data_IF_896430982326
#
_entry.id   IF_896430982326
#
_cell.length_a   1.000
_cell.length_b   1.000
_cell.length_c   1.000
_cell.angle_alpha   90.00
_cell.angle_beta   90.00
_cell.angle_gamma   90.00
#
_symmetry.space_group_name_H-M   'P 1'
#
loop_
_entity.id
_entity.type
_entity.pdbx_description
1 polymer ?
#
# COMPACT_ATOMS: atom_id res chain seq x y z
N UNK A 1 49.63 4.55 -6.17
CA UNK A 1 48.60 3.34 -6.21
C UNK A 1 47.83 3.58 -4.86
N UNK A 2 46.59 4.02 -4.72
CA UNK A 2 45.78 4.60 -3.66
C UNK A 2 44.96 2.80 -3.10
N UNK A 3 45.09 1.95 -2.40
CA UNK A 3 44.13 1.26 -1.95
C UNK A 3 42.68 1.63 -1.29
N UNK A 4 41.83 1.92 -1.94
CA UNK A 4 40.16 1.59 -1.69
C UNK A 4 39.72 0.86 -0.97
N UNK A 5 39.78 1.26 0.32
CA UNK A 5 39.29 0.35 1.72
C UNK A 5 37.61 0.08 1.84
N UNK A 6 36.95 -0.74 1.03
CA UNK A 6 35.87 -1.00 0.87
C UNK A 6 35.26 -1.37 1.95
N UNK A 7 34.48 -0.53 2.63
CA UNK A 7 33.88 -0.97 4.12
C UNK A 7 32.65 -1.98 3.81
N UNK A 8 32.47 -2.89 4.10
CA UNK A 8 31.57 -4.22 3.51
C UNK A 8 30.77 -3.50 4.79
N UNK A 9 29.63 -3.14 4.89
CA UNK A 9 28.45 -3.33 6.18
C UNK A 9 27.63 -4.20 5.76
N UNK A 10 28.34 -5.18 6.89
CA UNK A 10 27.79 -6.69 7.14
C UNK A 10 26.59 -6.67 7.86
N UNK A 11 25.11 -6.64 7.39
CA UNK A 11 23.97 -6.61 8.05
C UNK A 11 23.87 -8.02 8.77
N UNK A 12 24.37 -7.63 9.76
CA UNK A 12 23.96 -9.43 10.49
C UNK A 12 22.40 -9.48 10.61
N UNK A 13 21.72 -10.31 9.90
CA UNK A 13 20.21 -10.27 10.30
C UNK A 13 20.36 -11.35 11.04
N UNK A 14 20.36 -10.81 12.42
CA UNK A 14 20.08 -11.99 13.68
C UNK A 14 18.58 -12.10 13.46
N UNK A 15 18.27 -13.75 13.49
CA UNK A 15 16.52 -13.91 13.49
C UNK A 15 16.38 -13.53 14.99
N UNK A 16 15.77 -11.85 15.13
CA UNK A 16 15.16 -11.83 16.71
C UNK A 16 13.70 -12.85 16.48
N UNK A 17 13.41 -12.89 17.46
CA UNK A 17 12.05 -13.34 17.67
C UNK A 17 11.07 -13.14 16.88
N UNK A 18 10.26 -13.81 15.84
CA UNK A 18 9.45 -12.91 14.44
C UNK A 18 8.00 -12.97 15.42
N UNK A 19 8.15 -11.71 16.10
CA UNK A 19 6.67 -11.35 16.58
C UNK A 19 5.40 -11.02 15.24
N UNK A 20 4.62 -11.64 15.40
CA UNK A 20 3.69 -12.60 14.82
C UNK A 20 2.88 -11.28 14.18
N UNK A 21 2.77 -10.19 13.82
CA UNK A 21 2.13 -9.27 13.52
C UNK A 21 1.85 -9.33 12.18
N UNK A 22 -0.19 -9.38 12.08
CA UNK A 22 -0.27 -9.32 11.19
C UNK A 22 -2.13 -8.06 10.94
N UNK A 23 -2.40 -8.07 9.65
CA UNK A 23 -3.77 -6.66 10.04
C UNK A 23 -3.33 -6.08 10.09
N UNK A 24 -2.51 -5.48 9.46
CA UNK A 24 -1.73 -3.73 10.09
C UNK A 24 -2.99 -3.07 9.05
N UNK A 25 -3.75 -2.03 9.24
CA UNK A 25 -4.13 -1.01 8.59
C UNK A 25 -4.00 -0.03 9.47
N UNK A 26 -3.63 1.05 8.36
CA UNK A 26 -3.51 2.67 8.92
C UNK A 26 -4.34 3.55 8.18
N UNK A 27 -5.69 4.19 8.73
CA UNK A 27 -6.52 4.58 7.36
C UNK A 27 -7.48 4.91 8.59
N UNK A 28 -8.32 6.52 7.79
CA UNK A 28 -8.97 7.09 8.44
C UNK A 28 -9.81 6.69 9.18
N UNK A 29 -11.08 7.35 9.91
CA UNK A 29 -11.96 6.65 10.63
C UNK A 29 -13.52 6.77 9.59
N UNK A 30 -13.45 7.41 8.70
CA UNK A 30 -14.37 7.25 7.78
C UNK A 30 -14.68 5.52 6.76
N UNK A 31 -15.90 5.45 6.54
CA UNK A 31 -15.73 3.72 6.32
C UNK A 31 -15.50 3.71 4.52
N UNK A 32 -14.77 2.61 4.27
CA UNK A 32 -14.26 2.32 2.70
C UNK A 32 -13.56 3.89 2.45
N UNK A 33 -12.92 4.21 3.18
CA UNK A 33 -11.11 5.09 2.80
C UNK A 33 -10.31 4.80 3.09
N UNK A 34 -9.41 3.71 2.26
CA UNK A 34 -7.89 2.72 2.64
C UNK A 34 -6.76 3.71 2.22
N UNK A 35 -6.85 5.26 2.05
CA UNK A 35 -6.00 5.79 1.91
C UNK A 35 -5.24 6.25 2.96
N UNK A 36 -3.99 6.27 3.41
CA UNK A 36 -3.03 7.28 4.49
C UNK A 36 -2.66 8.27 4.01
N UNK A 37 -3.30 8.71 3.13
CA UNK A 37 -2.73 10.43 2.38
C UNK A 37 -4.00 11.55 2.31
N UNK A 38 -4.30 11.85 4.17
CA UNK A 38 -5.20 12.92 3.93
C UNK A 38 -4.70 14.43 4.36
N UNK A 39 -6.01 14.98 4.49
CA UNK A 39 -5.57 16.45 4.75
C UNK A 39 -5.33 16.63 6.49
N UNK A 40 -4.44 17.65 6.64
CA UNK A 40 -3.57 17.69 8.05
C UNK A 40 -5.05 17.77 9.18
N UNK A 41 -4.92 17.26 10.02
CA UNK A 41 -5.79 17.50 11.29
C UNK A 41 -6.93 15.85 10.96
N UNK A 42 -6.79 15.19 10.06
CA UNK A 42 -7.34 14.21 9.74
C UNK A 42 -7.14 13.54 10.51
N UNK A 43 -8.01 12.50 11.38
CA UNK A 43 -7.53 11.32 12.24
C UNK A 43 -7.41 10.14 11.42
N UNK A 44 -6.38 9.51 12.00
CA UNK A 44 -5.98 8.17 11.27
C UNK A 44 -5.92 7.19 12.54
N UNK A 45 -6.20 6.19 12.35
CA UNK A 45 -6.26 4.75 12.95
C UNK A 45 -5.48 3.99 12.47
N UNK A 46 -4.44 3.54 13.37
CA UNK A 46 -3.22 2.56 12.97
C UNK A 46 -3.80 1.04 14.13
N UNK A 47 -3.79 0.10 13.35
CA UNK A 47 -4.43 -1.24 13.75
C UNK A 47 -3.58 -2.42 13.34
N UNK A 48 -3.44 -3.18 14.05
CA UNK A 48 -2.82 -4.34 14.10
C UNK A 48 -3.27 -5.65 15.11
N UNK A 49 -3.25 -6.96 14.74
CA UNK A 49 -3.20 -8.34 15.26
C UNK A 49 -1.56 -8.74 15.74
N UNK A 50 -1.00 -8.97 16.78
CA UNK A 50 -0.40 -9.71 17.37
C UNK A 50 -0.93 -11.21 17.78
N UNK A 51 -0.38 -12.32 16.80
CA UNK A 51 -0.64 -13.70 16.69
C UNK A 51 -0.09 -14.41 17.99
N UNK A 52 0.92 -13.53 18.80
CA UNK A 52 0.86 -14.38 20.02
C UNK A 52 0.36 -14.83 21.25
N UNK A 53 -0.58 -14.00 21.15
CA UNK A 53 -2.21 -14.10 21.94
C UNK A 53 -1.26 -13.37 23.68
N UNK A 54 -0.45 -12.87 23.36
CA UNK A 54 0.26 -12.07 24.56
C UNK A 54 0.42 -10.85 24.57
N UNK A 55 -0.33 -9.94 25.62
CA UNK A 55 0.12 -8.81 25.81
C UNK A 55 1.11 -8.25 26.08
N UNK A 56 1.57 -7.63 25.13
CA UNK A 56 3.17 -7.29 25.18
C UNK A 56 2.66 -5.68 24.79
N UNK A 57 4.01 -4.88 25.22
CA UNK A 57 3.73 -3.67 25.42
C UNK A 57 4.37 -3.04 23.64
N UNK A 58 3.68 -2.27 23.43
CA UNK A 58 4.22 -1.64 22.29
C UNK A 58 4.15 -0.13 22.29
N UNK A 59 4.90 0.85 21.41
CA UNK A 59 5.18 1.81 21.14
C UNK A 59 5.47 2.44 20.14
N UNK A 60 4.55 3.45 19.58
CA UNK A 60 4.21 4.53 18.34
C UNK A 60 5.26 5.31 17.97
N UNK A 61 5.91 5.44 17.20
CA UNK A 61 6.82 6.49 16.85
C UNK A 61 6.80 7.47 15.29
N UNK A 62 6.69 8.55 15.69
CA UNK A 62 6.55 9.44 13.93
C UNK A 62 7.55 10.13 13.78
N UNK A 63 7.82 9.87 12.65
CA UNK A 63 8.85 10.74 11.81
C UNK A 63 8.69 11.07 10.71
N UNK A 64 9.47 12.28 10.69
CA UNK A 64 8.76 14.00 9.62
C UNK A 64 9.53 13.66 8.37
N UNK A 65 9.25 12.78 7.25
CA UNK A 65 10.09 12.96 6.33
C UNK A 65 9.99 13.83 5.05
N UNK A 66 10.81 13.55 3.68
CA UNK A 66 11.34 14.47 2.75
C UNK A 66 10.71 13.97 1.70
N UNK A 67 9.84 14.83 0.20
CA UNK A 67 9.32 14.40 -0.71
C UNK A 67 10.26 12.59 -1.07
N UNK A 68 11.42 12.61 -1.10
CA UNK A 68 11.84 10.88 -1.33
C UNK A 68 12.01 10.28 -0.33
N UNK A 69 11.27 10.30 0.94
CA UNK A 69 11.11 9.97 1.96
C UNK A 69 12.72 9.49 3.03
N UNK A 70 13.51 10.59 2.86
CA UNK A 70 14.51 10.53 3.89
C UNK A 70 14.12 11.15 5.25
N UNK A 71 14.93 10.77 6.06
CA UNK A 71 14.68 11.50 7.26
C UNK A 71 14.51 13.30 7.00
N UNK A 72 13.60 14.15 7.53
CA UNK A 72 13.85 15.77 7.57
C UNK A 72 14.64 15.79 8.68
N UNK A 73 15.17 16.96 8.20
CA UNK A 73 15.78 17.60 9.06
C UNK A 73 15.44 18.96 10.47
N UNK A 74 14.00 18.17 10.56
CA UNK A 74 13.18 18.86 11.59
C UNK A 74 13.03 17.76 12.71
N UNK A 75 13.34 18.96 14.04
CA UNK A 75 13.30 18.64 15.30
C UNK A 75 11.53 17.78 15.12
N UNK A 76 11.37 16.88 16.28
CA UNK A 76 10.09 16.48 17.04
C UNK A 76 8.98 17.74 17.00
N UNK A 77 9.81 18.25 17.63
CA UNK A 77 9.25 19.68 18.67
C UNK A 77 8.89 20.91 17.46
N UNK A 78 9.61 20.46 16.61
CA UNK A 78 8.63 21.71 15.23
C UNK A 78 7.90 21.20 14.39
N UNK A 79 7.14 19.91 14.81
CA UNK A 79 6.44 19.47 13.77
C UNK A 79 5.23 18.67 14.09
N UNK A 80 5.27 18.39 15.70
CA UNK A 80 4.17 17.84 16.59
C UNK A 80 4.05 18.74 18.23
N UNK A 81 3.07 19.15 18.65
CA UNK A 81 2.71 19.29 19.51
C UNK A 81 2.68 18.46 20.76
N UNK A 82 3.13 18.18 21.66
CA UNK A 82 3.20 16.68 22.83
C UNK A 82 4.85 15.85 22.13
N UNK A 83 4.62 14.47 22.31
CA UNK A 83 5.53 13.54 22.12
C UNK A 83 5.40 12.54 20.51
N UNK A 84 6.42 12.72 20.02
CA UNK A 84 6.91 11.95 18.95
C UNK A 84 7.09 10.63 19.12
N UNK A 85 7.05 10.01 20.35
CA UNK A 85 6.82 8.65 20.97
C UNK A 85 6.02 7.98 22.13
N UNK A 86 5.22 7.60 21.74
CA UNK A 86 4.52 6.99 22.75
C UNK A 86 3.80 5.41 22.93
N UNK A 87 3.55 4.78 24.47
CA UNK A 87 2.98 3.84 24.40
C UNK A 87 1.60 3.54 23.61
N UNK A 88 0.86 2.42 22.83
CA UNK A 88 -0.26 1.85 22.17
C UNK A 88 -0.98 1.01 24.03
N UNK A 89 -2.11 2.37 24.33
CA UNK A 89 -2.50 1.69 25.41
C UNK A 89 -3.85 0.76 25.08
N UNK A 90 -4.35 1.20 24.15
CA UNK A 90 -5.77 0.67 23.73
C UNK A 90 -5.33 -1.58 23.26
N UNK A 91 -5.48 -2.04 23.65
CA UNK A 91 -5.12 -3.72 23.79
C UNK A 91 -6.46 -4.39 24.14
N UNK A 92 -7.15 -5.31 23.11
CA UNK A 92 -8.12 -5.82 23.56
C UNK A 92 -7.61 -6.96 23.31
N UNK A 93 -8.21 -8.63 23.87
CA UNK A 93 -8.13 -10.23 23.15
C UNK A 93 -9.19 -10.70 22.26
N UNK A 94 -8.84 -10.84 21.87
CA UNK A 94 -9.63 -12.03 20.66
C UNK A 94 -10.66 -12.62 21.26
N UNK A 95 -11.90 -12.69 21.14
CA UNK A 95 -12.72 -13.65 21.63
C UNK A 95 -13.71 -14.47 20.37
N UNK A 96 -13.79 -15.79 21.76
CA UNK A 96 -14.42 -16.74 20.47
C UNK A 96 -14.14 -16.87 19.17
N UNK A 97 -12.37 -16.62 19.23
CA UNK A 97 -11.95 -16.85 17.70
C UNK A 97 -10.86 -18.24 17.54
N UNK A 98 -10.78 -19.31 16.90
CA UNK A 98 -9.73 -20.46 16.78
C UNK A 98 -8.40 -19.68 16.99
N UNK A 99 -8.23 -18.78 16.00
CA UNK A 99 -6.99 -18.15 16.12
C UNK A 99 -7.09 -16.87 17.23
N UNK A 100 -6.00 -17.47 18.80
CA UNK A 100 -5.88 -16.40 19.42
C UNK A 100 -5.00 -15.73 19.33
N UNK A 101 -5.41 -13.92 19.21
CA UNK A 101 -4.11 -12.78 18.99
C UNK A 101 -4.68 -11.35 20.40
N UNK A 102 -3.90 -10.85 20.50
CA UNK A 102 -4.20 -9.35 20.94
C UNK A 102 -4.52 -8.12 20.16
N UNK A 103 -5.19 -8.02 20.16
CA UNK A 103 -5.66 -6.48 18.90
C UNK A 103 -5.19 -5.63 19.50
N UNK A 104 -4.14 -4.36 18.85
CA UNK A 104 -4.07 -3.19 19.53
C UNK A 104 -4.31 -2.40 18.41
N UNK A 105 -4.65 -0.85 18.52
CA UNK A 105 -5.21 0.51 17.78
C UNK A 105 -4.99 1.54 18.53
N UNK A 106 -4.11 2.75 17.79
CA UNK A 106 -3.80 3.85 18.29
C UNK A 106 -4.09 4.76 17.20
N UNK A 107 -4.79 6.16 17.36
CA UNK A 107 -5.77 7.19 17.14
C UNK A 107 -4.27 8.54 16.99
N UNK A 108 -3.74 8.86 15.60
CA UNK A 108 -3.33 9.91 15.53
C UNK A 108 -4.13 10.90 14.86
N UNK A 109 -4.04 12.10 14.94
CA UNK A 109 -3.82 13.06 16.03
C UNK A 109 -4.18 12.34 17.23
N UNK A 110 -3.78 12.51 18.69
CA UNK A 110 -4.04 12.57 19.78
C UNK A 110 -3.60 13.44 20.84
N UNK A 111 -4.27 13.06 21.81
CA UNK A 111 -3.51 14.48 23.14
C UNK A 111 -2.70 14.59 23.43
N UNK A 112 -1.49 13.47 23.70
CA UNK A 112 -0.52 13.38 23.34
C UNK A 112 0.55 13.69 21.95
N UNK A 113 0.03 13.15 20.96
CA UNK A 113 0.78 13.72 19.76
C UNK A 113 -0.11 14.47 18.48
N UNK A 114 0.21 15.63 18.53
CA UNK A 114 -1.00 16.37 17.53
C UNK A 114 0.28 17.20 16.57
N UNK A 115 -0.31 16.67 15.23
CA UNK A 115 0.97 16.84 13.68
C UNK A 115 0.41 18.43 13.59
N UNK A 116 1.18 19.01 13.74
CA UNK A 116 1.06 20.48 13.13
C UNK A 116 1.17 21.24 11.45
N UNK A 117 2.06 20.18 10.99
CA UNK A 117 3.03 20.31 9.56
C UNK A 117 2.59 19.48 8.40
N UNK A 118 1.97 19.55 7.31
CA UNK A 118 2.36 18.78 6.44
C UNK A 118 3.50 18.24 5.90
N UNK A 119 2.88 17.00 5.08
CA UNK A 119 4.17 16.10 5.11
C UNK A 119 4.20 15.08 5.05
N UNK A 120 5.41 14.15 4.47
CA UNK A 120 5.16 12.68 4.80
C UNK A 120 5.73 12.50 5.86
N UNK A 121 5.19 11.43 6.39
CA UNK A 121 5.55 10.69 7.94
C UNK A 121 5.57 9.42 7.82
N UNK A 122 6.55 8.90 8.55
CA UNK A 122 6.52 7.20 8.87
C UNK A 122 6.03 7.23 9.99
N UNK A 123 5.31 5.97 10.20
CA UNK A 123 4.86 5.94 11.76
C UNK A 123 4.81 4.20 11.68
N UNK A 124 6.02 3.92 12.93
CA UNK A 124 7.02 3.34 13.52
C UNK A 124 6.23 2.58 14.40
N UNK A 125 6.18 0.81 14.63
CA UNK A 125 5.85 0.30 16.03
C UNK A 125 7.22 -0.11 16.39
N UNK A 126 6.93 -0.05 17.60
CA UNK A 126 8.22 -0.25 18.78
C UNK A 126 8.27 -1.30 19.94
N UNK A 127 8.99 -2.41 19.47
CA UNK A 127 9.00 -3.34 21.02
C UNK A 127 9.34 -2.23 22.06
N UNK A 128 9.49 -3.21 23.69
CA UNK A 128 9.56 -2.89 24.83
C UNK A 128 11.71 -2.83 24.28
N UNK A 129 12.29 -3.34 23.46
CA UNK A 129 13.96 -2.90 23.06
C UNK A 129 14.05 -1.36 21.85
N UNK A 130 12.80 -1.13 21.96
CA UNK A 130 13.02 -0.33 20.94
C UNK A 130 13.45 -0.61 19.40
N UNK A 131 13.22 -1.70 19.14
CA UNK A 131 13.68 -2.53 17.91
C UNK A 131 12.27 -1.84 16.97
N UNK A 132 11.92 -1.65 15.78
CA UNK A 132 11.22 -1.60 14.97
C UNK A 132 10.63 -2.58 14.57
N UNK A 133 8.97 -2.99 15.00
CA UNK A 133 8.59 -4.43 14.34
C UNK A 133 7.98 -3.78 13.06
N UNK A 134 7.25 -3.05 12.44
CA UNK A 134 6.65 -2.26 11.74
C UNK A 134 6.74 -0.70 11.14
N UNK A 135 6.73 -0.55 10.16
CA UNK A 135 6.02 1.04 9.89
C UNK A 135 4.87 1.13 8.44
N UNK A 136 4.35 2.25 8.78
CA UNK A 136 3.59 2.43 7.54
C UNK A 136 3.25 4.18 7.27
N UNK A 137 3.83 4.10 6.64
CA UNK A 137 3.87 5.07 5.26
C UNK A 137 2.25 6.39 5.45
N UNK A 138 1.98 7.66 5.98
CA UNK A 138 1.36 8.14 5.69
C UNK A 138 1.50 9.48 5.41
N UNK A 139 0.66 10.88 4.90
CA UNK A 139 1.12 11.87 3.74
C UNK A 139 -0.07 12.46 4.64
N UNK A 140 0.08 13.75 4.94
CA UNK A 140 -0.88 15.36 5.60
C UNK A 140 -0.88 15.85 4.47
N UNK A 141 -1.20 16.19 3.96
CA UNK A 141 -1.60 17.89 3.50
C UNK A 141 -2.53 19.16 3.34
N UNK A 142 -2.17 20.09 2.88
CA UNK A 142 -2.91 21.18 2.75
C UNK A 142 -3.42 21.33 1.59
N UNK A 143 -4.67 21.97 1.19
CA UNK A 143 -5.67 22.08 0.29
C UNK A 143 -5.51 23.84 0.17
N UNK A 144 -3.78 24.04 -0.64
CA UNK A 144 -3.59 25.36 -1.06
C UNK A 144 -3.45 25.35 -2.62
N UNK A 145 -3.56 24.66 -2.99
CA UNK A 145 -3.22 24.42 -4.57
C UNK A 145 -4.38 23.00 -4.86
N UNK A 146 -5.08 23.47 -6.26
CA UNK A 146 -6.11 22.70 -6.53
C UNK A 146 -5.56 22.08 -7.69
N UNK A 147 -5.53 20.76 -7.94
CA UNK A 147 -4.55 19.38 -9.10
C UNK A 147 -6.07 18.62 -9.82
N UNK A 148 -5.97 19.27 -10.71
CA UNK A 148 -6.87 18.54 -11.73
C UNK A 148 -5.97 17.44 -12.23
N UNK A 149 -6.74 16.49 -12.56
CA UNK A 149 -6.10 15.28 -12.98
C UNK A 149 -7.10 14.43 -13.80
N UNK A 150 -6.47 14.27 -15.29
CA UNK A 150 -7.05 13.09 -16.14
C UNK A 150 -6.52 11.58 -16.60
N UNK A 151 -7.52 10.84 -16.10
CA UNK A 151 -6.29 9.77 -17.08
C UNK A 151 -6.64 9.02 -18.52
N UNK A 152 -5.69 9.08 -19.53
CA UNK A 152 -6.45 8.46 -20.99
C UNK A 152 -5.39 7.58 -21.22
N UNK A 153 -6.07 6.55 -22.22
CA UNK A 153 -5.28 5.46 -22.55
C UNK A 153 -3.74 6.25 -23.27
N UNK A 154 -3.15 5.13 -23.07
CA UNK A 154 -1.27 5.35 -23.88
C UNK A 154 -1.73 6.26 -24.91
N UNK A 155 -1.15 7.71 -25.23
CA UNK A 155 -0.77 7.72 -26.40
C UNK A 155 -0.18 7.21 -27.86
N UNK A 156 0.95 6.58 -27.07
CA UNK A 156 1.89 5.58 -28.08
C UNK A 156 0.67 4.25 -28.40
N UNK A 157 0.75 4.41 -30.04
CA UNK A 157 0.17 3.48 -30.87
C UNK A 157 1.13 1.89 -30.39
N UNK A 158 2.01 1.54 -29.77
CA UNK A 158 2.59 0.32 -29.19
C UNK A 158 2.47 0.14 -27.28
N UNK A 159 1.81 1.05 -27.09
CA UNK A 159 1.08 0.86 -25.56
C UNK A 159 -0.14 1.34 -25.53
N UNK A 160 -1.15 1.78 -26.42
CA UNK A 160 -2.45 2.21 -26.56
C UNK A 160 -3.32 1.35 -25.87
N UNK A 161 -3.07 -0.21 -26.22
CA UNK A 161 -3.81 -1.18 -25.50
C UNK A 161 -3.73 -1.64 -24.27
N UNK A 162 -2.53 -1.07 -23.57
CA UNK A 162 -1.78 -1.80 -22.14
C UNK A 162 -1.57 -0.79 -21.43
N UNK A 163 -1.45 0.63 -21.76
CA UNK A 163 -0.84 1.38 -20.70
C UNK A 163 -1.99 2.58 -20.28
N UNK A 164 -2.29 3.16 -19.44
CA UNK A 164 -3.08 4.62 -18.83
C UNK A 164 -2.01 6.05 -18.83
N UNK A 165 -2.04 6.75 -19.55
CA UNK A 165 -1.00 7.95 -19.21
C UNK A 165 -2.10 9.37 -18.18
N UNK A 166 -1.30 9.60 -17.28
CA UNK A 166 -2.03 10.65 -16.04
C UNK A 166 -0.98 11.80 -16.67
N UNK A 167 -2.26 12.54 -16.87
CA UNK A 167 -1.90 14.06 -17.38
C UNK A 167 -2.87 15.18 -16.02
N UNK A 168 -1.87 16.06 -15.54
CA UNK A 168 -2.38 16.77 -14.61
C UNK A 168 -2.30 18.10 -14.78
N UNK A 169 -3.09 19.26 -13.72
CA UNK A 169 -2.50 20.49 -13.91
C UNK A 169 -2.50 20.84 -12.27
N UNK A 170 -1.43 21.57 -12.29
CA UNK A 170 -0.88 22.82 -10.46
C UNK A 170 -1.84 23.80 -10.88
N UNK A 171 -2.82 24.48 -10.05
CA UNK A 171 -3.62 25.74 -9.60
C UNK A 171 -2.79 26.09 -8.36
N UNK A 172 -2.17 27.34 -8.73
CA UNK A 172 -1.31 27.92 -7.50
C UNK A 172 -1.90 29.28 -7.10
N UNK A 173 -2.80 30.08 -7.19
CA UNK A 173 -3.01 31.46 -6.95
C UNK A 173 -2.45 31.90 -5.93
N UNK A 174 -2.54 31.03 -4.61
CA UNK A 174 -2.27 31.64 -2.80
C UNK A 174 -0.64 31.24 -2.84
N UNK A 175 -0.04 30.54 -4.13
CA UNK A 175 1.25 30.00 -3.63
C UNK A 175 2.40 30.78 -4.67
N UNK A 176 3.06 31.52 -4.67
CA UNK A 176 4.29 32.28 -5.50
C UNK A 176 5.35 30.91 -5.77
N UNK A 177 5.00 31.10 -6.64
CA UNK A 177 6.38 29.81 -6.99
C UNK A 177 7.16 30.17 -7.89
N UNK A 178 8.46 30.56 -7.38
CA UNK A 178 9.83 31.37 -8.41
C UNK A 178 10.28 30.34 -9.33
N UNK A 179 10.71 28.90 -8.83
CA UNK A 179 11.14 27.96 -9.72
C UNK A 179 11.07 26.78 -9.49
N UNK A 180 9.58 26.30 -10.33
CA UNK A 180 9.08 25.21 -10.18
C UNK A 180 9.78 24.10 -10.24
N UNK A 181 11.03 24.00 -11.14
CA UNK A 181 11.94 22.73 -11.14
C UNK A 181 12.74 22.86 -9.86
N UNK A 182 12.70 23.46 -9.26
CA UNK A 182 13.20 23.41 -7.45
C UNK A 182 12.86 23.32 -6.51
N UNK A 183 11.42 23.95 -6.64
CA UNK A 183 10.82 24.08 -5.85
C UNK A 183 9.59 22.64 -5.32
N UNK A 184 8.48 22.66 -6.58
CA UNK A 184 8.19 21.42 -6.77
C UNK A 184 8.20 20.42 -7.28
N UNK A 185 8.12 19.24 -5.95
CA UNK A 185 8.22 17.89 -6.59
C UNK A 185 7.00 17.10 -6.80
N UNK A 186 6.85 16.09 -7.13
CA UNK A 186 5.60 15.51 -7.75
C UNK A 186 5.48 14.20 -7.52
N UNK A 187 4.53 13.56 -6.99
CA UNK A 187 4.55 11.61 -7.24
C UNK A 187 3.24 11.76 -7.41
N UNK A 188 3.04 10.34 -8.94
CA UNK A 188 1.70 10.53 -9.10
C UNK A 188 1.49 8.82 -8.60
N UNK A 189 0.51 8.38 -7.67
CA UNK A 189 0.63 6.86 -7.18
C UNK A 189 -0.22 5.77 -7.59
N UNK A 190 -0.46 4.72 -7.81
CA UNK A 190 -1.44 4.24 -8.64
C UNK A 190 -2.31 3.18 -7.55
N UNK A 191 -3.49 3.45 -7.24
CA UNK A 191 -3.87 2.45 -6.69
C UNK A 191 -3.78 2.16 -4.81
N UNK A 192 -2.69 3.51 -4.54
CA UNK A 192 -1.90 3.50 -3.06
C UNK A 192 -1.43 2.95 -3.07
N UNK A 193 -0.55 1.78 -4.00
CA UNK A 193 0.69 1.07 -4.23
C UNK A 193 1.51 2.32 -4.27
N UNK A 194 2.50 2.39 -3.05
CA UNK A 194 3.88 2.66 -3.21
C UNK A 194 4.91 2.23 -4.27
N UNK A 195 4.92 0.84 -4.72
CA UNK A 195 6.02 0.27 -5.39
C UNK A 195 5.16 0.99 -7.06
N UNK A 196 3.80 1.27 -7.02
CA UNK A 196 3.66 1.81 -8.53
C UNK A 196 3.46 3.11 -8.49
N UNK A 197 4.58 3.74 -8.35
CA UNK A 197 4.65 5.27 -8.58
C UNK A 197 5.68 5.78 -9.49
N UNK A 198 5.03 7.54 -10.20
CA UNK A 198 5.92 7.73 -11.13
C UNK A 198 6.30 9.22 -10.68
N UNK A 199 7.80 9.22 -10.34
CA UNK A 199 7.89 10.83 -9.26
C UNK A 199 9.15 11.26 -10.34
N UNK A 200 9.87 12.57 -9.61
CA UNK A 200 10.85 13.20 -10.46
C UNK A 200 10.77 13.69 -11.80
N UNK A 201 9.11 14.20 -11.72
CA UNK A 201 8.76 14.59 -13.31
C UNK A 201 8.71 16.02 -13.28
N UNK A 202 9.27 16.93 -14.08
CA UNK A 202 9.51 18.39 -14.45
C UNK A 202 7.66 18.94 -15.11
N UNK A 203 7.43 20.22 -14.53
CA UNK A 203 6.32 20.72 -15.51
C UNK A 203 6.68 20.71 -16.94
N UNK A 204 5.65 20.57 -18.12
CA UNK A 204 5.62 20.52 -19.60
C UNK A 204 5.82 22.20 -19.62
N UNK A 205 4.78 22.89 -18.78
CA UNK A 205 4.29 24.02 -19.66
C UNK A 205 4.08 25.02 -18.35
N UNK A 206 4.66 26.38 -18.39
CA UNK A 206 4.52 27.45 -17.24
C UNK A 206 3.15 28.45 -17.67
N UNK A 207 2.37 28.79 -16.98
CA UNK A 207 1.09 29.82 -16.91
C UNK A 207 1.07 30.43 -15.78
N UNK A 208 0.32 32.06 -15.71
CA UNK A 208 0.02 32.36 -14.98
C UNK A 208 -0.71 31.37 -13.93
N UNK A 209 -0.07 31.79 -12.48
CA UNK A 209 -0.34 30.75 -11.49
C UNK A 209 -1.09 29.16 -11.45
N UNK A 210 -0.40 28.27 -12.85
CA UNK A 210 -0.25 27.29 -13.27
C UNK A 210 0.54 26.63 -13.82
N UNK A 211 0.70 25.06 -13.12
CA UNK A 211 1.69 24.45 -13.91
C UNK A 211 0.99 23.40 -14.97
N UNK A 212 1.86 23.18 -16.08
CA UNK A 212 1.07 21.87 -16.69
C UNK A 212 2.05 20.46 -16.70
N UNK A 213 1.22 19.27 -16.68
CA UNK A 213 2.05 18.17 -16.80
C UNK A 213 1.56 17.25 -17.70
N UNK A 214 1.73 17.92 -19.01
CA UNK A 214 0.93 17.00 -20.29
C UNK A 214 2.05 16.41 -21.25
N UNK A 215 2.51 14.97 -20.53
CA UNK A 215 3.40 14.29 -21.16
C UNK A 215 3.11 13.18 -21.77
N UNK A 216 3.86 12.87 -23.09
CA UNK A 216 3.52 11.41 -23.97
C UNK A 216 3.59 10.28 -23.45
N UNK A 217 4.66 10.19 -22.63
CA UNK A 217 5.07 8.72 -22.07
C UNK A 217 5.76 8.52 -20.52
N UNK A 218 6.01 10.12 -20.45
CA UNK A 218 6.83 9.91 -18.91
C UNK A 218 6.11 9.72 -17.73
N UNK A 219 4.52 10.06 -17.78
CA UNK A 219 3.84 9.82 -16.81
C UNK A 219 2.37 8.38 -17.11
N UNK A 220 3.00 7.82 -17.75
CA UNK A 220 2.51 6.39 -18.30
C UNK A 220 2.83 5.12 -17.11
N UNK A 221 1.48 4.70 -16.74
CA UNK A 221 1.58 3.47 -15.73
C UNK A 221 1.13 1.92 -17.11
N UNK A 222 1.19 1.02 -16.65
CA UNK A 222 0.66 0.04 -16.97
C UNK A 222 -0.53 -0.25 -16.36
N UNK A 223 -1.62 -0.42 -17.31
CA UNK A 223 -3.06 -0.44 -17.02
C UNK A 223 -3.56 -1.73 -15.41
N UNK A 224 -2.35 -2.64 -15.90
CA UNK A 224 -3.07 -4.00 -15.28
C UNK A 224 -3.99 -4.34 -15.77
N UNK A 225 -4.60 -5.55 -14.60
CA UNK A 225 -5.92 -6.09 -14.60
C UNK A 225 -6.73 -5.40 -13.28
N UNK A 226 -8.07 -5.87 -12.96
CA UNK A 226 -9.07 -5.74 -11.97
C UNK A 226 -8.29 -6.85 -10.63
N UNK A 227 -8.35 -6.55 -9.57
CA UNK A 227 -7.56 -7.20 -8.54
C UNK A 227 -8.32 -8.61 -8.97
N UNK A 228 -8.22 -9.82 -8.39
CA UNK A 228 -8.91 -11.27 -7.81
C UNK A 228 -9.36 -10.80 -6.79
N UNK A 229 -10.39 -10.97 -6.17
CA UNK A 229 -11.25 -10.95 -5.08
C UNK A 229 -11.62 -12.26 -4.41
N UNK A 230 -11.83 -12.56 -2.97
CA UNK A 230 -12.74 -13.62 -2.07
C UNK A 230 -12.57 -12.67 -1.05
N UNK A 231 -14.34 -13.20 -0.31
CA UNK A 231 -14.92 -13.08 0.75
C UNK A 231 -15.19 -14.02 2.01
N UNK A 232 -14.34 -13.76 3.40
CA UNK A 232 -14.60 -15.06 4.20
C UNK A 232 -15.22 -14.22 5.17
N UNK A 233 -15.88 -13.27 5.42
CA UNK A 233 -17.20 -12.84 6.09
C UNK A 233 -18.06 -13.74 6.96
N UNK A 234 -18.02 -15.02 6.42
CA UNK A 234 -18.58 -16.34 7.39
C UNK A 234 -17.58 -17.45 7.54
N UNK A 235 -16.75 -17.47 8.23
CA UNK A 235 -15.57 -19.12 7.82
C UNK A 235 -16.03 -19.81 7.83
N UNK A 236 -17.32 -20.23 8.48
CA UNK A 236 -17.92 -21.31 8.15
C UNK A 236 -18.70 -22.02 7.11
N UNK A 237 -19.16 -20.90 6.46
CA UNK A 237 -19.52 -21.34 4.79
C UNK A 237 -18.99 -20.67 3.80
N UNK A 238 -19.37 -21.59 2.68
CA UNK A 238 -18.28 -20.59 1.42
C UNK A 238 -19.10 -19.66 0.85
N UNK A 239 -18.00 -18.83 0.40
CA UNK A 239 -19.13 -17.62 0.29
C UNK A 239 -17.85 -17.32 -1.33
N UNK A 240 -18.10 -15.71 -1.52
CA UNK A 240 -17.40 -14.94 -2.92
C UNK A 240 -16.32 -15.85 -2.67
N UNK A 241 -15.78 -16.42 -4.02
CA UNK A 241 -14.77 -16.75 -4.59
C UNK A 241 -13.77 -18.44 -4.01
N UNK A 242 -14.68 -18.96 -3.07
CA UNK A 242 -14.08 -19.80 -2.14
C UNK A 242 -14.75 -21.28 -2.40
N UNK A 243 -13.90 -22.39 -2.61
CA UNK A 243 -14.42 -23.58 -3.62
C UNK A 243 -14.60 -24.59 -2.67
N UNK A 244 -13.73 -24.39 -0.90
CA UNK A 244 -13.58 -25.76 -0.23
C UNK A 244 -13.10 -25.12 0.75
N UNK A 245 -13.96 -25.16 1.74
CA UNK A 245 -13.74 -24.96 3.11
C UNK A 245 -13.16 -26.44 4.10
N UNK A 246 -11.88 -26.63 4.79
CA UNK A 246 -12.29 -27.56 5.75
C UNK A 246 -11.48 -27.21 7.17
N UNK A 247 -11.81 -27.81 8.19
CA UNK A 247 -11.49 -27.01 9.90
C UNK A 247 -10.69 -28.39 9.75
N UNK A 248 -9.15 -27.72 10.22
CA UNK A 248 -8.33 -28.69 10.93
C UNK A 248 -7.73 -27.58 12.38
N UNK A 249 -6.59 -26.92 12.78
CA UNK A 249 -6.14 -26.12 14.05
C UNK A 249 -7.36 -25.00 14.06
N UNK A 250 -7.05 -24.04 12.55
CA UNK A 250 -7.65 -23.26 11.84
C UNK A 250 -8.98 -23.86 10.93
N UNK A 251 -9.45 -22.82 10.58
CA UNK A 251 -9.95 -22.98 8.95
C UNK A 251 -9.48 -22.84 7.77
N UNK A 252 -8.94 -23.84 6.95
CA UNK A 252 -8.72 -23.48 5.89
C UNK A 252 -9.43 -23.16 4.62
N UNK A 253 -9.50 -22.09 4.13
CA UNK A 253 -10.16 -21.79 2.72
C UNK A 253 -9.54 -21.97 1.49
N UNK A 254 -10.12 -22.84 0.67
CA UNK A 254 -9.41 -23.35 -0.35
C UNK A 254 -9.77 -22.11 -1.82
N UNK A 255 -9.54 -20.78 -2.39
CA UNK A 255 -9.79 -19.83 -3.33
C UNK A 255 -9.94 -21.45 -4.35
N UNK A 256 -10.86 -20.45 -5.39
CA UNK A 256 -10.35 -20.66 -6.84
C UNK A 256 -9.18 -20.64 -7.68
N UNK A 257 -8.85 -22.05 -8.29
CA UNK A 257 -7.92 -21.98 -9.01
C UNK A 257 -7.75 -20.51 -10.02
N UNK A 258 -6.89 -19.56 -10.05
CA UNK A 258 -6.22 -18.84 -11.28
C UNK A 258 -5.84 -19.41 -12.32
N UNK A 259 -6.36 -19.49 -13.59
CA UNK A 259 -5.86 -20.44 -14.92
C UNK A 259 -4.95 -19.31 -15.69
N UNK A 260 -3.88 -19.09 -16.15
CA UNK A 260 -3.05 -18.30 -16.68
C UNK A 260 -3.86 -18.87 -17.93
N UNK A 261 -3.98 -17.31 -18.28
CA UNK A 261 -3.74 -17.14 -19.78
C UNK A 261 -3.05 -15.97 -20.71
N UNK A 262 -2.52 -16.55 -20.83
CA UNK A 262 -1.19 -15.12 -21.87
C UNK A 262 -2.65 -14.74 -22.82
N UNK A 263 -2.90 -14.85 -23.78
CA UNK A 263 -4.43 -14.22 -24.54
C UNK A 263 -5.20 -13.86 -23.63
N UNK A 264 -5.53 -13.67 -23.12
CA UNK A 264 -6.79 -13.37 -21.97
C UNK A 264 -6.90 -12.01 -22.60
N UNK A 265 -8.54 -11.88 -22.79
CA UNK A 265 -8.85 -10.29 -23.38
C UNK A 265 -10.01 -9.82 -21.82
N UNK A 266 -9.98 -8.46 -21.62
CA UNK A 266 -10.32 -7.65 -20.61
C UNK A 266 -11.84 -8.28 -20.20
N UNK A 267 -12.00 -8.35 -19.24
CA UNK A 267 -13.56 -8.71 -18.59
C UNK A 267 -13.56 -7.71 -17.46
N UNK A 268 -14.67 -6.87 -17.57
CA UNK A 268 -15.36 -6.05 -16.53
C UNK A 268 -15.09 -6.74 -14.64
N UNK A 269 -14.24 -6.49 -14.10
CA UNK A 269 -14.76 -7.14 -12.42
C UNK A 269 -14.53 -6.32 -11.65
N UNK A 270 -15.28 -5.60 -10.97
CA UNK A 270 -15.00 -4.11 -9.99
C UNK A 270 -14.50 -4.86 -8.76
N UNK A 271 -13.56 -3.86 -8.36
CA UNK A 271 -12.94 -4.24 -6.85
C UNK A 271 -12.66 -2.68 -6.46
N UNK A 272 -11.80 -3.30 -5.22
CA UNK A 272 -11.56 -2.11 -4.45
C UNK A 272 -9.61 -1.65 -4.23
N UNK A 273 -9.50 -1.69 -5.81
CA UNK A 273 -8.02 -1.35 -6.14
C UNK A 273 -6.71 -1.79 -5.59
N UNK A 274 -6.97 -3.35 -4.97
CA UNK A 274 -5.67 -4.33 -4.44
C UNK A 274 -6.41 -3.87 -3.01
N UNK A 275 -7.14 -3.14 -1.96
CA UNK A 275 -7.50 -3.16 -0.79
C UNK A 275 -8.27 -4.30 -0.13
N UNK A 276 -8.51 -4.11 1.17
CA UNK A 276 -9.29 -5.27 2.34
C UNK A 276 -9.74 -4.65 3.11
N UNK A 277 -10.88 -5.31 3.73
CA UNK A 277 -11.66 -4.79 4.90
C UNK A 277 -12.29 -6.33 5.43
N UNK A 278 -11.63 -5.87 6.61
CA UNK A 278 -11.53 -6.78 7.77
C UNK A 278 -13.28 -7.06 8.08
N UNK A 279 -13.88 -8.22 8.02
CA UNK A 279 -15.16 -8.25 8.43
C UNK A 279 -15.62 -9.85 9.18
N UNK A 280 -16.44 -9.60 9.38
CA UNK A 280 -17.59 -10.82 10.33
C UNK A 280 -18.92 -10.30 10.27
N UNK A 281 -19.78 -11.71 9.71
CA UNK A 281 -21.32 -11.34 10.05
C UNK A 281 -21.68 -12.51 11.41
N UNK A 282 -20.97 -13.06 12.20
CA UNK A 282 -20.74 -13.75 13.01
C UNK A 282 -20.64 -13.53 14.29
N UNK A 283 -19.94 -12.10 14.47
CA UNK A 283 -19.19 -11.41 15.82
C UNK A 283 -19.75 -9.85 15.11
N UNK A 284 -20.12 -9.05 16.58
CA UNK A 284 -20.40 -7.75 16.69
C UNK A 284 -19.52 -7.02 16.30
N UNK A 285 -18.14 -7.52 16.82
CA UNK A 285 -16.98 -6.37 16.79
C UNK A 285 -15.71 -7.26 15.73
N UNK A 286 -15.81 -6.50 14.44
CA UNK A 286 -14.87 -6.93 13.40
C UNK A 286 -13.12 -7.27 13.85
N UNK A 287 -13.15 -6.28 14.86
CA UNK A 287 -11.53 -6.29 15.39
C UNK A 287 -10.82 -7.74 16.27
N UNK A 288 -12.41 -7.99 17.08
CA UNK A 288 -12.09 -8.83 18.01
C UNK A 288 -12.55 -10.13 18.06
N UNK A 289 -13.36 -10.22 16.61
CA UNK A 289 -14.15 -11.26 16.86
C UNK A 289 -13.87 -12.06 15.46
N UNK A 290 -13.55 -11.29 14.94
CA UNK A 290 -13.20 -12.04 13.24
C UNK A 290 -11.66 -13.06 13.54
N UNK A 291 -12.22 -14.12 12.95
CA UNK A 291 -11.35 -15.24 13.42
C UNK A 291 -10.06 -15.28 11.86
N UNK A 292 -9.11 -15.66 12.30
CA UNK A 292 -7.99 -15.95 11.26
C UNK A 292 -8.13 -17.15 10.32
N UNK A 293 -8.06 -17.63 9.13
CA UNK A 293 -8.12 -18.55 8.28
C UNK A 293 -6.49 -18.51 7.35
N UNK A 294 -6.42 -20.22 7.52
CA UNK A 294 -5.31 -20.49 6.44
C UNK A 294 -5.84 -20.36 4.89
N UNK A 295 -5.68 -19.11 3.78
CA UNK A 295 -6.36 -18.90 2.43
C UNK A 295 -5.08 -19.69 1.21
N UNK A 296 -5.54 -20.60 0.98
CA UNK A 296 -5.22 -21.46 -0.13
C UNK A 296 -4.66 -20.84 -1.26
N UNK A 297 -4.10 -20.14 -2.05
CA UNK A 297 -3.76 -19.50 -3.40
C UNK A 297 -3.50 -20.48 -4.29
N UNK A 298 -3.92 -20.56 -5.38
CA UNK A 298 -3.87 -21.43 -6.80
C UNK A 298 -3.99 -20.69 -8.40
N UNK A 299 -2.54 -20.93 -8.63
CA UNK A 299 -2.29 -20.55 -10.15
C UNK A 299 -2.30 -21.87 -11.26
N UNK A 300 -2.93 -22.05 -11.96
CA UNK A 300 -2.75 -23.27 -13.01
C UNK A 300 -2.25 -22.35 -14.16
N UNK A 301 -0.74 -23.57 -14.54
CA UNK A 301 -0.17 -22.98 -15.51
C UNK A 301 0.94 -23.77 -16.22
N UNK A 302 0.88 -24.74 -17.41
CA UNK A 302 1.33 -25.37 -17.59
C UNK A 302 3.00 -25.56 -17.65
N UNK A 303 3.98 -24.59 -17.32
CA UNK A 303 5.07 -24.07 -17.28
C UNK A 303 5.53 -23.21 -16.40
N UNK A 304 6.61 -23.07 -15.26
CA UNK A 304 6.76 -22.19 -14.37
C UNK A 304 7.20 -20.80 -15.07
N UNK A 305 7.27 -19.76 -14.63
CA UNK A 305 8.17 -18.71 -15.14
C UNK A 305 9.26 -18.74 -15.15
N UNK A 306 9.98 -18.48 -16.22
CA UNK A 306 11.69 -18.53 -16.11
C UNK A 306 12.27 -17.60 -15.33
N UNK A 307 13.12 -18.00 -14.92
CA UNK A 307 14.17 -17.55 -13.92
C UNK A 307 13.18 -16.14 -12.81
N UNK A 308 12.25 -16.44 -12.71
CA UNK A 308 10.79 -15.99 -12.02
C UNK A 308 10.57 -16.54 -10.47
N UNK A 309 10.36 -15.80 -9.23
CA UNK A 309 9.27 -16.14 -8.17
C UNK A 309 8.48 -15.96 -8.62
N UNK A 310 7.48 -15.95 -7.59
CA UNK A 310 6.10 -15.97 -7.96
C UNK A 310 5.32 -15.21 -6.45
N UNK A 311 4.72 -14.16 -6.04
CA UNK A 311 4.09 -13.80 -5.09
C UNK A 311 2.65 -13.58 -4.99
N UNK A 312 2.25 -13.97 -4.00
CA UNK A 312 0.54 -13.29 -3.77
C UNK A 312 1.00 -11.87 -3.49
N UNK A 313 0.02 -11.29 -3.80
CA UNK A 313 0.51 -9.23 -3.67
C UNK A 313 -1.13 -8.39 -3.14
N UNK A 314 -1.20 -7.61 -2.41
CA UNK A 314 -2.26 -6.72 -2.44
C UNK A 314 -1.67 -5.81 -1.35
N UNK A 315 -2.70 -5.32 -0.56
CA UNK A 315 -2.50 -4.07 0.13
C UNK A 315 -2.23 -4.58 2.04
N UNK A 316 -3.48 -6.09 1.62
CA UNK A 316 -3.20 -6.80 3.13
C UNK A 316 -1.43 -7.19 3.75
N UNK A 317 -0.69 -6.92 2.49
CA UNK A 317 0.93 -7.10 2.81
C UNK A 317 1.66 -6.01 2.55
N UNK A 318 0.70 -4.54 2.45
CA UNK A 318 1.78 -3.36 2.16
C UNK A 318 2.28 -3.67 0.34
N UNK A 319 2.06 -4.19 -0.27
CA UNK A 319 2.43 -4.46 -1.56
C UNK A 319 3.78 -4.99 -1.20
N UNK A 320 4.45 -5.75 -0.32
CA UNK A 320 5.44 -6.75 -0.03
C UNK A 320 5.75 -7.55 -0.96
N UNK A 321 6.97 -7.55 -0.78
CA UNK A 321 7.39 -9.13 -1.62
C UNK A 321 8.99 -10.37 -0.11
N UNK A 322 7.44 -11.11 0.13
CA UNK A 322 8.12 -11.47 1.39
C UNK A 322 7.95 -13.16 1.48
N UNK A 323 9.37 -13.97 2.04
CA UNK A 323 8.67 -15.24 2.06
C UNK A 323 7.33 -16.18 2.24
N UNK A 324 6.71 -15.32 3.09
CA UNK A 324 5.52 -15.52 3.59
C UNK A 324 4.37 -15.62 2.70
N UNK A 325 4.51 -14.71 1.52
CA UNK A 325 3.44 -14.87 0.82
C UNK A 325 4.29 -15.36 -0.93
N UNK A 326 5.23 -16.11 -1.48
CA UNK A 326 6.02 -16.91 -1.89
C UNK A 326 4.76 -18.16 -2.35
N UNK A 327 4.70 -18.18 -3.47
CA UNK A 327 4.09 -19.37 -4.17
C UNK A 327 4.73 -20.30 -5.06
N UNK A 328 4.84 -21.60 -4.62
CA UNK A 328 5.98 -22.45 -5.09
C UNK A 328 5.28 -23.49 -6.03
N UNK A 329 6.24 -23.24 -7.20
CA UNK A 329 5.49 -24.38 -7.92
C UNK A 329 5.66 -25.97 -8.18
N UNK A 330 4.56 -26.53 -8.48
CA UNK A 330 4.73 -28.23 -8.71
C UNK A 330 4.65 -28.55 -9.91
N UNK A 331 5.57 -28.97 -10.47
CA UNK A 331 6.01 -29.70 -11.89
C UNK A 331 4.71 -30.80 -12.42
N UNK A 332 4.15 -31.39 -11.24
CA UNK A 332 3.48 -32.72 -11.25
C UNK A 332 1.98 -32.58 -11.83
N UNK A 333 1.56 -31.15 -10.69
CA UNK A 333 0.21 -30.91 -10.87
C UNK A 333 0.28 -29.33 -11.96
N UNK A 334 1.43 -29.04 -12.40
CA UNK A 334 1.23 -27.78 -13.21
C UNK A 334 0.61 -26.61 -12.34
N UNK A 335 0.70 -26.47 -11.17
CA UNK A 335 0.13 -25.60 -9.99
C UNK A 335 1.60 -24.38 -9.45
N UNK A 336 1.59 -23.31 -9.37
CA UNK A 336 1.70 -22.61 -8.55
C UNK A 336 1.11 -22.54 -7.16
N UNK A 337 1.22 -23.28 -5.72
CA UNK A 337 0.61 -22.46 -4.57
C UNK A 337 1.17 -21.68 -3.59
N UNK A 338 0.63 -20.96 -2.47
CA UNK A 338 0.83 -20.38 -1.43
C UNK A 338 -0.23 -20.52 -0.87
N UNK A 339 0.15 -20.53 1.00
CA UNK A 339 -0.72 -20.88 2.12
C UNK A 339 -0.48 -19.24 2.68
N UNK A 340 -1.52 -18.24 3.10
CA UNK A 340 -1.17 -17.69 3.77
C UNK A 340 -2.34 -17.11 4.52
N UNK A 341 -1.78 -17.19 6.07
CA UNK A 341 -3.02 -16.97 7.09
C UNK A 341 -3.36 -15.34 7.34
N UNK A 342 -4.72 -15.07 6.69
CA UNK A 342 -5.44 -14.02 6.86
C UNK A 342 -6.72 -14.02 7.53
N UNK A 343 -7.24 -13.05 8.53
CA UNK A 343 -8.13 -12.33 9.15
C UNK A 343 -9.56 -12.69 8.52
N UNK A 344 -10.69 -12.68 8.98
CA UNK A 344 -12.12 -12.83 8.03
C UNK A 344 -12.27 -11.79 7.43
N UNK A 345 -12.67 -11.67 6.14
CA UNK A 345 -13.14 -10.27 5.39
C UNK A 345 -13.01 -10.16 4.26
N UNK A 346 -13.13 -9.29 3.60
CA UNK A 346 -13.03 -8.75 2.31
C UNK A 346 -11.73 -8.78 1.23
N UNK A 347 -10.79 -9.03 0.62
CA UNK A 347 -10.16 -9.12 -0.28
C UNK A 347 -9.72 -9.03 -1.11
N UNK A 348 -8.97 -8.12 -1.69
CA UNK A 348 -8.35 -7.90 -2.82
C UNK A 348 -6.85 -8.22 -3.14
N UNK A 349 -6.61 -9.16 -4.31
CA UNK A 349 -5.25 -9.66 -4.50
C UNK A 349 -4.97 -10.00 -6.32
N UNK A 350 -3.71 -9.79 -6.35
CA UNK A 350 -3.13 -10.35 -7.72
C UNK A 350 -1.61 -10.75 -7.41
N UNK A 351 -1.01 -11.51 -8.40
CA UNK A 351 0.12 -12.01 -8.37
C UNK A 351 1.15 -11.27 -9.07
N UNK A 352 2.19 -11.34 -8.32
CA UNK A 352 3.67 -10.17 -9.19
C UNK A 352 4.46 -11.46 -8.88
N UNK A 353 5.07 -11.09 -9.88
CA UNK A 353 6.80 -11.72 -10.43
C UNK A 353 7.69 -10.69 -10.28
N UNK A 354 8.96 -11.19 -10.08
CA UNK A 354 10.76 -10.98 -9.54
C UNK A 354 11.43 -11.96 -10.22
N UNK A 355 11.97 -10.81 -10.83
CA UNK A 355 13.15 -11.62 -11.73
C UNK A 355 14.93 -11.30 -11.22
N UNK A 356 15.55 -11.37 -12.06
CA UNK A 356 17.08 -10.97 -11.36
C UNK A 356 17.63 -9.33 -11.37
N UNK A 357 16.49 -8.45 -11.68
CA UNK A 357 16.52 -7.60 -11.76
C UNK A 357 15.64 -6.83 -11.05
N UNK A 358 15.17 -7.55 -9.53
CA UNK A 358 14.67 -6.94 -8.72
C UNK A 358 13.54 -6.34 -8.65
N UNK A 359 12.96 -5.98 -10.10
CA UNK A 359 11.87 -5.28 -10.43
C UNK A 359 10.16 -6.34 -9.95
N UNK A 360 9.39 -5.88 -9.39
CA UNK A 360 7.81 -6.29 -9.03
C UNK A 360 7.65 -6.47 -10.47
N UNK A 361 6.84 -7.37 -10.48
CA UNK A 361 5.87 -7.14 -11.87
C UNK A 361 4.20 -7.81 -11.79
N UNK A 362 3.52 -7.34 -11.74
CA UNK A 362 2.28 -7.27 -11.47
C UNK A 362 1.18 -7.40 -12.82
N UNK A 363 1.61 -7.81 -14.32
CA UNK A 363 1.18 -7.38 -15.18
C UNK A 363 1.43 -8.86 -15.99
N UNK A 364 2.64 -9.60 -15.60
CA UNK A 364 3.14 -10.21 -16.09
C UNK A 364 2.12 -11.85 -16.34
N UNK A 365 0.86 -12.00 -15.14
CA UNK A 365 0.28 -12.93 -14.96
C UNK A 365 -1.19 -12.54 -15.26
N UNK A 366 -1.48 -11.62 -14.59
CA UNK A 366 -3.14 -11.30 -14.68
C UNK A 366 -3.29 -10.58 -16.26
N UNK A 367 -1.75 -10.13 -16.80
CA UNK A 367 -2.29 -9.21 -17.89
C UNK A 367 -2.28 -7.83 -17.91
N UNK A 368 -2.24 -7.31 -18.79
CA UNK A 368 -2.39 -5.50 -18.67
C UNK A 368 -2.99 -4.85 -19.90
N UNK A 369 -4.40 -4.24 -19.20
CA UNK A 369 -5.59 -3.51 -20.14
C UNK A 369 -5.36 -2.30 -20.24
N UNK A 370 -5.83 -1.05 -21.28
CA UNK A 370 -5.53 -0.13 -20.81
C UNK A 370 -6.90 0.18 -19.93
N UNK A 371 -8.26 -0.91 -20.24
CA UNK A 371 -9.54 -0.87 -19.73
C UNK A 371 -9.99 -0.60 -18.67
N UNK A 372 -9.13 -1.37 -17.05
CA UNK A 372 -8.76 -1.74 -16.06
C UNK A 372 -9.31 -0.11 -15.50
N UNK A 373 -10.10 -0.64 -14.55
CA UNK A 373 -10.23 0.70 -13.21
C UNK A 373 -9.22 1.01 -12.59
N UNK A 374 -8.40 1.82 -12.45
CA UNK A 374 -7.59 2.57 -11.81
C UNK A 374 -7.91 4.08 -10.80
N UNK A 375 -7.52 3.98 -10.01
CA UNK A 375 -7.16 5.31 -9.00
C UNK A 375 -5.76 5.80 -8.89
N UNK A 376 -5.92 7.04 -9.71
CA UNK A 376 -4.09 7.81 -9.52
C UNK A 376 -4.19 8.73 -8.55
N UNK A 377 -3.14 8.66 -7.51
CA UNK A 377 -3.07 9.77 -6.83
C UNK A 377 -1.72 10.52 -7.06
N UNK A 378 -2.20 12.39 -7.36
CA UNK A 378 -1.25 12.94 -7.22
C UNK A 378 -1.22 13.99 -6.17
N UNK A 379 0.07 13.93 -5.61
CA UNK A 379 1.15 14.39 -4.96
C UNK A 379 1.99 15.68 -5.26
N UNK A 380 1.55 16.73 -4.56
CA UNK A 380 2.33 18.12 -4.85
C UNK A 380 2.97 18.40 -3.63
N UNK A 381 4.31 18.03 -3.36
CA UNK A 381 5.08 18.74 -2.89
C UNK A 381 5.71 20.28 -2.89
N UNK A 382 5.68 21.34 -2.16
CA UNK A 382 6.22 22.00 -2.30
C UNK A 382 7.01 22.44 -1.43
N UNK A 383 8.87 22.98 -1.66
CA UNK A 383 9.84 23.50 -0.64
C UNK A 383 10.49 24.70 -1.09
N UNK A 384 10.05 25.64 -0.76
CA UNK A 384 10.51 27.15 -1.20
C UNK A 384 12.21 27.22 -0.85
N UNK A 385 12.88 27.93 -1.76
CA UNK A 385 14.56 28.29 -1.81
C UNK A 385 14.55 28.56 0.08
N UNK A 386 15.59 28.16 0.87
CA UNK A 386 15.41 28.06 2.05
C UNK A 386 14.57 27.54 2.95
N UNK A 387 14.17 26.82 2.42
CA UNK A 387 12.63 25.84 3.12
C UNK A 387 13.37 24.76 3.99
N UNK A 388 12.44 24.54 5.33
CA UNK A 388 13.41 23.94 5.99
C UNK A 388 12.65 22.25 5.81
N UNK A 389 12.09 22.01 4.99
CA UNK A 389 11.11 20.88 5.11
C UNK A 389 10.12 20.55 3.87
N UNK A 390 9.50 19.94 3.53
CA UNK A 390 9.03 19.31 2.18
C UNK A 390 7.25 19.65 2.34
N UNK A 391 6.34 20.67 2.39
CA UNK A 391 5.11 20.81 2.74
C UNK A 391 4.66 20.05 1.32
N UNK A 392 3.12 19.34 1.64
CA UNK A 392 2.20 18.73 0.78
C UNK A 392 1.33 19.65 0.82
N UNK A 393 1.47 20.61 -0.30
CA UNK A 393 0.46 21.46 -0.55
C UNK A 393 -0.81 21.45 -1.54
N UNK A 394 -1.39 20.54 -2.06
CA UNK A 394 -1.82 19.64 -2.91
C UNK A 394 -1.76 18.14 -3.18
N UNK A 395 -3.40 17.22 -3.59
CA UNK A 395 -3.34 16.56 -3.82
C UNK A 395 -4.86 16.39 -4.68
N UNK A 396 -4.24 15.68 -5.70
CA UNK A 396 -5.38 15.38 -6.63
C UNK A 396 -5.76 13.70 -7.09
N UNK A 397 -7.14 13.31 -7.57
CA UNK A 397 -7.25 11.98 -7.90
C UNK A 397 -7.62 12.02 -8.82
N UNK A 398 -7.62 11.35 -10.02
CA UNK A 398 -7.96 10.92 -10.98
C UNK A 398 -8.37 9.24 -11.31
N UNK A 399 -9.32 9.06 -11.95
CA UNK A 399 -9.83 7.50 -11.93
C UNK A 399 -9.77 7.20 -13.60
N UNK A 400 -9.26 6.11 -14.12
CA UNK A 400 -9.91 5.74 -15.34
C UNK A 400 -10.92 5.40 -15.29
N UNK A 401 -12.06 5.50 -16.01
CA UNK A 401 -13.38 4.94 -15.83
C UNK A 401 -14.01 4.52 -17.59
N UNK A 402 -14.23 3.41 -17.78
CA UNK A 402 -14.47 3.55 -19.10
C UNK A 402 -15.95 4.02 -19.41
N UNK A 403 -17.14 4.03 -18.17
CA UNK A 403 -18.19 4.43 -18.22
C UNK A 403 -18.14 5.76 -18.12
N UNK A 404 -17.74 7.05 -17.84
CA UNK A 404 -17.38 8.38 -17.87
C UNK A 404 -16.49 8.96 -19.02
#
# INVERSE_FOLDING_TARGET
MQKKITCLLLLLITSLNAQNIKTIQLRPLQENSFSSIVPLGTILELSFDDLDAVSKEYQYKIEHMTHDWQKSRLLSSQFINGFDQNTIINVTNSFNTLQNYSHYSVRIPNINTVITKSGNYLLSVLNIYDDVVFARRFVLYEKKTTIGVAVDRSRNIKTVKTQQTVQFSINHPSIRINNPSQEIHVAIIKNNNWNEIINNIQPTFFKPNQLLYTYTNKTNFWGGNEYLNFDSKIIRNKSLNIVKITKEDVYNHYLYPFTFNKFAKYTYSPDINGQFAIRTLEGNDNNTEADYALMHFTIEVNAPFKEKEVYVYGAFNDFSISNENKMNYNSKNQTYTAKISLKQGFYNYTFATIGRDKVVNTNEITGTFFQTENAYTVLIYYKPNGGLYDRVIGVGQGYFNQNR
#
